data_IF_652456043219
#
_entry.id   IF_652456043219
#
_cell.length_a   1.000
_cell.length_b   1.000
_cell.length_c   1.000
_cell.angle_alpha   90.00
_cell.angle_beta   90.00
_cell.angle_gamma   90.00
#
_symmetry.space_group_name_H-M   'P 1'
#
loop_
_entity.id
_entity.type
_entity.pdbx_description
1 polymer ?
#
# COMPACT_ATOMS: atom_id res chain seq x y z
N UNK A 1 10.14 18.88 -24.82
CA UNK A 1 9.66 18.51 -25.70
C UNK A 1 10.28 18.40 -26.72
N UNK A 2 10.58 17.55 -27.99
CA UNK A 2 11.10 18.15 -29.35
C UNK A 2 9.36 18.04 -30.08
N UNK A 3 10.20 19.36 -31.01
CA UNK A 3 8.75 19.97 -31.89
C UNK A 3 8.49 18.10 -32.88
N UNK A 4 7.17 17.89 -32.91
CA UNK A 4 7.16 16.59 -34.18
C UNK A 4 7.76 15.45 -33.43
N UNK A 5 7.46 14.97 -32.26
CA UNK A 5 7.44 13.79 -31.67
C UNK A 5 5.84 13.48 -30.84
N UNK A 6 5.84 12.05 -31.11
CA UNK A 6 3.91 12.00 -30.63
C UNK A 6 4.60 10.87 -28.98
N UNK A 7 4.23 11.12 -27.86
CA UNK A 7 4.39 10.72 -26.72
C UNK A 7 2.90 9.67 -26.31
N UNK A 8 3.18 8.94 -25.44
CA UNK A 8 2.07 7.97 -25.07
C UNK A 8 1.43 8.44 -23.47
N UNK A 9 0.70 9.34 -23.28
CA UNK A 9 0.29 9.65 -22.23
C UNK A 9 0.01 8.13 -20.90
N UNK A 10 -0.12 7.48 -21.18
CA UNK A 10 -0.56 6.15 -20.02
C UNK A 10 1.17 5.77 -19.96
N UNK A 11 1.64 5.43 -20.53
CA UNK A 11 3.22 4.65 -20.58
C UNK A 11 4.28 5.70 -20.16
N UNK A 12 3.54 7.17 -20.28
CA UNK A 12 4.88 8.15 -19.86
C UNK A 12 4.68 7.98 -18.15
N UNK A 13 3.82 8.09 -18.18
CA UNK A 13 3.15 8.43 -16.27
C UNK A 13 3.23 7.05 -15.65
N UNK A 14 2.19 6.06 -16.43
CA UNK A 14 2.06 4.67 -15.35
C UNK A 14 2.93 3.65 -16.20
N UNK A 15 3.83 3.46 -16.64
CA UNK A 15 4.70 2.54 -17.19
C UNK A 15 5.40 1.97 -15.78
N UNK A 16 5.18 0.49 -15.92
CA UNK A 16 5.53 -0.25 -14.86
C UNK A 16 7.13 -0.28 -15.11
N UNK A 17 8.18 -0.51 -13.77
CA UNK A 17 9.26 -0.45 -13.79
C UNK A 17 9.57 -2.04 -14.17
N UNK A 18 10.07 -2.35 -15.42
CA UNK A 18 10.88 -4.19 -15.76
C UNK A 18 12.38 -3.86 -15.94
N UNK A 19 12.68 -5.21 -15.82
CA UNK A 19 14.08 -5.46 -15.73
C UNK A 19 14.47 -5.10 -17.54
N UNK A 20 15.55 -4.65 -18.17
CA UNK A 20 16.29 -4.55 -18.98
C UNK A 20 15.78 -4.80 -20.24
N UNK A 21 14.36 -5.02 -20.62
CA UNK A 21 14.32 -4.69 -22.04
C UNK A 21 14.47 -3.34 -22.57
N UNK A 22 15.65 -3.22 -23.58
CA UNK A 22 15.88 -2.11 -24.33
C UNK A 22 14.82 -1.99 -25.36
N UNK A 23 14.08 -0.93 -25.93
CA UNK A 23 13.30 -0.66 -26.72
C UNK A 23 12.05 0.05 -26.31
N UNK A 24 11.37 -0.16 -25.13
CA UNK A 24 10.22 1.11 -25.13
C UNK A 24 10.36 2.31 -24.33
N UNK A 25 11.26 3.23 -24.69
CA UNK A 25 11.76 4.42 -24.78
C UNK A 25 11.05 5.24 -25.91
N UNK A 26 10.39 4.92 -26.96
CA UNK A 26 9.95 5.74 -28.31
C UNK A 26 8.72 6.86 -27.90
N UNK A 27 7.53 6.49 -27.22
CA UNK A 27 6.92 6.59 -26.47
C UNK A 27 6.66 7.18 -25.26
N UNK A 28 7.82 7.07 -24.33
CA UNK A 28 8.07 7.97 -23.23
C UNK A 28 9.69 9.02 -22.79
N UNK A 29 10.66 8.20 -23.22
CA UNK A 29 11.62 9.31 -23.12
C UNK A 29 12.19 10.11 -24.77
N UNK A 30 12.53 9.25 -25.40
CA UNK A 30 12.70 9.88 -26.66
C UNK A 30 11.73 10.72 -27.84
N UNK A 31 10.52 10.26 -27.67
CA UNK A 31 9.73 10.57 -28.53
C UNK A 31 9.78 10.04 -29.95
N UNK A 32 8.15 10.02 -30.17
CA UNK A 32 8.29 9.15 -31.56
C UNK A 32 8.04 9.55 -32.94
N UNK A 33 9.31 10.52 -33.60
CA UNK A 33 9.00 11.14 -34.63
C UNK A 33 9.21 10.41 -36.27
N UNK A 34 8.70 8.92 -36.20
CA UNK A 34 8.94 8.10 -37.71
C UNK A 34 7.52 8.18 -38.18
N UNK A 35 6.84 9.12 -38.99
CA UNK A 35 5.31 9.25 -39.39
C UNK A 35 4.94 8.39 -40.15
N UNK A 36 5.99 8.25 -41.60
CA UNK A 36 5.73 7.14 -42.13
C UNK A 36 5.52 5.46 -41.78
N UNK A 37 6.06 5.18 -40.81
CA UNK A 37 5.10 4.13 -40.30
C UNK A 37 4.28 3.91 -38.90
N UNK A 38 3.67 4.89 -38.98
CA UNK A 38 2.96 5.11 -37.44
C UNK A 38 1.73 4.18 -37.62
N UNK A 39 0.92 3.43 -38.22
CA UNK A 39 -0.02 2.45 -38.56
C UNK A 39 0.45 1.10 -37.65
N UNK A 40 2.11 0.82 -38.23
CA UNK A 40 2.00 -0.31 -38.13
C UNK A 40 3.22 -0.27 -36.71
N UNK A 41 3.95 0.78 -36.38
CA UNK A 41 4.28 1.20 -34.75
C UNK A 41 3.33 1.63 -33.61
N UNK A 42 1.94 1.95 -33.69
CA UNK A 42 1.03 2.26 -32.71
C UNK A 42 0.03 1.51 -32.96
N UNK A 43 0.06 0.02 -33.85
CA UNK A 43 -0.55 -0.96 -33.47
C UNK A 43 -0.11 -2.35 -32.69
N UNK A 44 1.31 -2.26 -32.93
CA UNK A 44 2.52 -2.58 -32.29
C UNK A 44 2.86 -2.31 -29.92
N UNK A 45 2.70 -1.17 -30.51
CA UNK A 45 2.25 0.00 -29.53
C UNK A 45 1.78 -0.24 -28.26
N UNK A 46 -0.17 -0.23 -29.22
CA UNK A 46 -1.21 -0.87 -28.34
C UNK A 46 -1.13 -2.27 -27.87
N UNK A 47 -0.52 -3.31 -28.75
CA UNK A 47 -0.46 -4.63 -28.89
C UNK A 47 -2.00 -4.99 -28.04
N UNK A 48 -1.86 -6.24 -27.47
CA UNK A 48 -2.81 -7.21 -27.27
C UNK A 48 -3.23 -6.82 -25.74
N UNK A 49 -4.15 -7.51 -25.15
CA UNK A 49 -4.67 -6.87 -23.80
C UNK A 49 -3.90 -6.97 -22.52
N UNK A 50 -2.49 -7.71 -22.81
CA UNK A 50 -1.60 -7.36 -21.82
C UNK A 50 -0.31 -6.35 -22.06
N UNK A 51 -0.37 -6.07 -23.13
CA UNK A 51 0.52 -5.09 -23.57
C UNK A 51 0.79 -4.33 -22.22
N UNK A 52 2.34 -3.50 -22.83
CA UNK A 52 2.73 -2.36 -21.62
C UNK A 52 1.93 -1.42 -21.70
N UNK A 53 1.11 -0.87 -23.12
CA UNK A 53 0.35 0.22 -23.09
C UNK A 53 -0.88 0.04 -22.19
N UNK A 54 -1.96 -1.72 -22.62
CA UNK A 54 -2.89 -2.09 -21.87
C UNK A 54 -2.94 -1.60 -20.44
N UNK A 55 -1.38 -2.30 -19.93
CA UNK A 55 -1.27 -2.00 -18.67
C UNK A 55 -1.35 -0.72 -18.09
N UNK A 56 -0.69 0.03 -18.61
CA UNK A 56 -0.17 1.15 -18.43
C UNK A 56 -1.81 2.49 -18.59
N UNK A 57 -2.81 1.77 -19.02
CA UNK A 57 -3.69 2.55 -19.42
C UNK A 57 -4.69 2.08 -17.96
N UNK A 58 -4.54 0.79 -17.91
CA UNK A 58 -5.68 0.20 -16.44
C UNK A 58 -5.00 1.00 -15.06
N UNK A 59 -3.96 1.10 -14.94
CA UNK A 59 -3.14 1.68 -13.73
C UNK A 59 -3.80 2.90 -13.89
N UNK A 60 -3.76 4.34 -14.83
CA UNK A 60 -4.18 5.09 -15.19
C UNK A 60 -6.10 5.49 -15.04
N UNK A 61 -6.45 4.80 -14.60
CA UNK A 61 -7.79 3.98 -14.89
C UNK A 61 -7.89 4.27 -13.14
N UNK A 62 -7.55 3.12 -12.22
CA UNK A 62 -7.23 2.95 -11.36
C UNK A 62 -7.29 4.45 -10.61
N UNK A 63 -5.95 4.66 -11.38
CA UNK A 63 -5.85 6.27 -10.73
C UNK A 63 -6.63 7.44 -10.30
N UNK A 64 -7.61 7.30 -11.25
CA UNK A 64 -8.94 7.45 -12.01
C UNK A 64 -10.02 7.50 -10.98
N UNK A 65 -10.23 6.61 -10.00
CA UNK A 65 -10.62 5.79 -9.44
C UNK A 65 -10.77 6.32 -8.06
N UNK A 66 -11.10 7.46 -8.11
CA UNK A 66 -11.35 8.02 -6.72
C UNK A 66 -11.70 7.49 -5.14
N UNK A 67 -12.72 6.65 -5.62
CA UNK A 67 -13.13 5.54 -4.32
C UNK A 67 -11.94 5.00 -3.52
N UNK A 68 -10.99 5.02 -4.74
CA UNK A 68 -9.57 4.40 -3.89
C UNK A 68 -8.34 5.29 -3.21
N UNK A 69 -8.67 6.60 -3.41
CA UNK A 69 -7.34 7.69 -3.06
C UNK A 69 -7.65 7.58 -2.24
N UNK A 70 -6.07 8.04 -1.17
CA UNK A 70 -6.05 8.07 -0.04
C UNK A 70 -6.77 8.76 0.52
N UNK A 71 -7.04 10.24 0.25
CA UNK A 71 -7.96 10.92 1.21
C UNK A 71 -9.29 10.60 1.08
N UNK A 72 -9.94 10.19 0.13
CA UNK A 72 -11.14 9.31 0.03
C UNK A 72 -11.38 8.71 1.36
N UNK A 73 -10.67 7.61 0.78
CA UNK A 73 -10.79 6.36 2.26
C UNK A 73 -10.13 6.91 3.50
N UNK A 74 -9.56 7.78 3.69
CA UNK A 74 -9.32 8.60 5.53
C UNK A 74 -10.31 9.17 5.67
N UNK A 75 -11.52 9.85 4.56
CA UNK A 75 -12.49 10.88 4.63
C UNK A 75 -13.65 10.13 5.36
N UNK A 76 -13.90 8.20 4.74
CA UNK A 76 -14.56 7.21 4.49
C UNK A 76 -14.58 6.88 6.09
N UNK A 77 -13.50 7.24 6.89
CA UNK A 77 -13.04 6.51 8.54
C UNK A 77 -14.36 7.37 9.30
N UNK A 78 -15.02 6.32 9.79
CA UNK A 78 -15.97 6.97 10.86
C UNK A 78 -14.96 7.76 12.13
N UNK A 79 -15.61 8.89 12.73
CA UNK A 79 -14.90 9.49 14.19
C UNK A 79 -14.07 7.93 15.08
N UNK A 80 -15.50 7.70 15.20
CA UNK A 80 -15.39 6.00 16.51
C UNK A 80 -14.28 5.12 15.59
N UNK A 81 -13.79 4.92 14.29
CA UNK A 81 -12.37 4.23 13.94
C UNK A 81 -11.30 4.79 14.25
N UNK A 82 -11.48 6.53 14.31
CA UNK A 82 -10.36 7.24 14.70
C UNK A 82 -10.02 6.94 15.96
N UNK A 83 -10.64 7.18 17.13
CA UNK A 83 -10.78 6.98 18.70
C UNK A 83 -10.64 5.44 18.64
N UNK A 84 -10.92 4.21 17.98
CA UNK A 84 -10.75 3.30 18.12
C UNK A 84 -9.08 3.04 17.80
N UNK A 85 -8.38 3.88 16.63
CA UNK A 85 -7.05 3.95 16.23
C UNK A 85 -6.23 4.08 17.39
N UNK A 86 -6.70 5.22 18.04
CA UNK A 86 -5.53 6.04 18.43
C UNK A 86 -5.38 5.64 19.84
N UNK A 87 -6.62 4.58 20.47
CA UNK A 87 -6.71 4.08 21.59
C UNK A 87 -5.44 3.07 21.46
N UNK A 88 -5.58 2.54 20.57
CA UNK A 88 -4.69 1.06 19.81
C UNK A 88 -3.44 1.29 20.30
N UNK A 89 -2.76 2.16 19.24
CA UNK A 89 -1.81 2.75 19.61
C UNK A 89 -1.35 3.51 20.52
N UNK A 90 -1.99 3.97 21.77
CA UNK A 90 -1.44 4.47 22.85
C UNK A 90 -1.50 3.18 23.94
N UNK A 91 -2.32 2.32 23.93
CA UNK A 91 -1.41 1.17 24.52
C UNK A 91 -0.65 0.41 24.33
N UNK A 92 -0.19 0.11 22.96
CA UNK A 92 0.94 -0.47 22.79
C UNK A 92 2.40 0.65 22.36
N UNK A 93 2.32 1.54 22.66
CA UNK A 93 3.26 2.27 23.14
C UNK A 93 4.04 2.38 24.70
N UNK A 94 2.70 2.43 25.63
CA UNK A 94 2.41 2.09 26.96
C UNK A 94 3.21 1.05 27.20
N UNK A 95 2.79 -0.21 26.58
CA UNK A 95 3.28 -1.94 26.98
C UNK A 95 5.20 -1.37 26.69
N UNK A 96 4.96 -1.41 24.93
CA UNK A 96 6.50 -1.41 24.43
C UNK A 96 7.02 -0.26 25.52
N UNK A 97 7.29 0.71 25.69
CA UNK A 97 7.65 1.59 26.36
C UNK A 97 8.02 1.13 27.92
N UNK A 98 6.94 0.57 28.38
CA UNK A 98 7.70 -0.38 29.78
C UNK A 98 8.57 -1.21 29.67
N UNK A 99 8.44 -2.18 28.75
CA UNK A 99 9.14 -3.09 28.60
C UNK A 99 10.39 -2.67 27.92
N UNK A 100 11.23 -1.88 27.13
CA UNK A 100 12.11 -1.07 27.11
C UNK A 100 12.24 -0.36 28.37
N UNK A 101 11.86 0.42 29.68
CA UNK A 101 12.57 0.71 30.19
C UNK A 101 12.59 -0.05 31.51
N UNK A 102 12.19 -1.54 31.45
CA UNK A 102 12.44 -2.49 32.27
C UNK A 102 13.66 -3.16 31.75
N UNK A 103 13.72 -3.21 30.54
CA UNK A 103 14.65 -3.91 29.59
C UNK A 103 14.34 -5.87 29.76
N UNK A 104 13.15 -5.85 29.63
CA UNK A 104 12.49 -6.90 30.18
C UNK A 104 12.22 -7.50 28.42
N UNK A 105 12.38 -8.87 28.16
CA UNK A 105 12.15 -9.24 26.89
C UNK A 105 10.34 -9.55 26.18
N UNK A 106 10.12 -8.84 25.23
CA UNK A 106 8.99 -8.56 24.52
C UNK A 106 8.23 -9.84 24.35
N UNK A 107 8.99 -10.84 23.63
CA UNK A 107 8.43 -12.48 22.95
C UNK A 107 9.15 -13.56 24.04
N UNK A 108 8.07 -14.42 24.26
CA UNK A 108 8.12 -15.48 24.91
C UNK A 108 8.69 -16.69 24.15
N UNK A 109 9.05 -17.83 24.89
CA UNK A 109 9.71 -18.74 24.31
C UNK A 109 8.43 -19.40 23.32
N UNK A 110 7.15 -19.48 23.51
CA UNK A 110 6.03 -19.77 22.66
C UNK A 110 5.05 -19.06 22.73
N UNK A 111 4.40 -18.00 21.81
CA UNK A 111 3.31 -17.18 21.63
C UNK A 111 2.40 -17.39 20.77
N UNK A 112 1.65 -19.11 20.77
CA UNK A 112 0.92 -19.73 20.81
C UNK A 112 -0.38 -19.70 21.57
N UNK A 113 -1.42 -19.56 21.07
CA UNK A 113 -2.70 -19.66 22.21
C UNK A 113 -2.70 -20.79 23.37
N UNK A 114 -2.22 -21.85 22.76
CA UNK A 114 -2.66 -22.52 24.16
C UNK A 114 -1.29 -22.56 25.27
N UNK A 115 0.24 -21.49 24.70
CA UNK A 115 1.18 -21.20 25.40
C UNK A 115 0.67 -20.64 26.57
N UNK A 116 0.89 -21.02 28.01
CA UNK A 116 0.83 -20.34 29.09
C UNK A 116 1.54 -18.89 29.82
N UNK A 117 2.63 -18.56 28.96
CA UNK A 117 3.59 -17.13 28.83
C UNK A 117 3.71 -17.18 26.83
N UNK A 118 2.72 -15.92 26.85
CA UNK A 118 3.10 -15.98 25.58
C UNK A 118 3.85 -14.80 25.33
N UNK A 119 4.97 -14.33 26.10
CA UNK A 119 5.93 -13.39 26.35
C UNK A 119 5.64 -11.90 26.89
N UNK A 120 5.86 -10.81 27.46
CA UNK A 120 5.58 -10.42 28.47
C UNK A 120 4.53 -9.14 27.53
N UNK A 121 5.17 -8.84 25.82
CA UNK A 121 3.92 -8.15 25.15
C UNK A 121 2.89 -8.51 25.48
N UNK A 122 2.55 -9.50 24.59
CA UNK A 122 0.90 -10.23 24.49
C UNK A 122 0.07 -10.67 25.85
N UNK A 123 1.07 -10.36 27.24
CA UNK A 123 0.79 -10.87 27.96
C UNK A 123 -0.11 -9.35 28.93
N UNK A 124 0.82 -8.15 28.62
CA UNK A 124 0.42 -7.12 29.17
C UNK A 124 -0.60 -6.86 28.20
N UNK A 125 -0.86 -6.53 26.61
CA UNK A 125 -1.72 -6.83 25.91
C UNK A 125 -3.21 -6.91 26.35
N UNK A 126 -2.86 -8.16 26.79
CA UNK A 126 -4.52 -9.03 27.04
C UNK A 126 -4.69 -8.85 28.29
N UNK A 127 -4.05 -8.01 29.22
CA UNK A 127 -4.21 -7.70 30.68
C UNK A 127 -4.69 -6.56 30.48
N UNK A 128 -3.69 -5.34 29.52
CA UNK A 128 -4.98 -4.23 29.03
C UNK A 128 -6.14 -4.21 28.64
N UNK A 129 -6.70 -5.42 28.10
CA UNK A 129 -7.80 -5.69 27.27
C UNK A 129 -8.84 -6.00 28.56
N UNK A 130 -8.48 -6.38 29.70
CA UNK A 130 -9.06 -7.42 30.20
C UNK A 130 -9.51 -6.20 31.61
N UNK A 131 -8.58 -5.47 31.69
CA UNK A 131 -9.07 -4.44 33.26
C UNK A 131 -9.42 -3.08 32.18
N UNK A 132 -9.74 -2.59 31.10
CA UNK A 132 -10.27 -1.63 30.98
C UNK A 132 -11.22 -1.92 29.22
N UNK A 133 -12.37 -1.52 29.97
CA UNK A 133 -13.55 -2.14 28.90
C UNK A 133 -13.30 -1.68 27.81
N UNK A 134 -13.40 -0.46 27.50
CA UNK A 134 -13.10 0.34 26.70
C UNK A 134 -12.29 0.29 25.35
N UNK A 135 -11.07 -0.84 25.68
CA UNK A 135 -9.58 -1.06 25.28
C UNK A 135 -9.76 -2.68 24.74
N UNK A 136 -10.53 -2.92 25.58
CA UNK A 136 -10.61 -4.89 25.28
C UNK A 136 -11.45 -5.09 24.27
N UNK A 137 -12.32 -4.13 23.35
CA UNK A 137 -13.18 -3.88 22.45
C UNK A 137 -12.36 -3.76 21.19
N UNK A 138 -11.18 -2.65 21.43
CA UNK A 138 -10.23 -2.35 20.74
C UNK A 138 -9.12 -3.46 20.27
N UNK A 139 -8.23 -3.75 21.06
CA UNK A 139 -7.40 -4.41 20.87
C UNK A 139 -7.24 -5.81 20.43
N UNK A 140 -8.94 -6.67 20.96
CA UNK A 140 -8.95 -8.06 20.56
C UNK A 140 -9.15 -8.17 19.17
N UNK A 141 -8.48 -10.02 18.39
CA UNK A 141 -8.50 -10.10 17.32
C UNK A 141 -9.77 -9.49 16.01
N UNK A 142 -10.63 -8.92 16.68
CA UNK A 142 -11.69 -7.97 15.81
C UNK A 142 -11.34 -6.85 15.41
N UNK A 143 -9.65 -6.01 15.98
CA UNK A 143 -9.24 -4.97 15.30
C UNK A 143 -9.12 -5.23 13.63
N UNK A 144 -9.63 -4.26 12.54
CA UNK A 144 -9.95 -4.53 11.50
C UNK A 144 -8.32 -4.27 10.71
#
# INVERSE_FOLDING_TARGET
>A
MEKDAAYCFYCYLFKQPRGDKLGIDAFTKTGFSNWKKTMEVFTEHVGGVNSNHNNARRHCEDFKNQRQNVSHIFSSHSREMEVAYRARVTVVLHVVRFLLLQSLAFRGHDESSSSTHRGNYLEMLNWYGTEVESIGHVINENAP
#
